data_IF_799525181811
#
_entry.id   IF_799525181811
#
_cell.length_a   1.000
_cell.length_b   1.000
_cell.length_c   1.000
_cell.angle_alpha   90.00
_cell.angle_beta   90.00
_cell.angle_gamma   90.00
#
_symmetry.space_group_name_H-M   'P 1'
#
loop_
_entity.id
_entity.type
_entity.pdbx_description
1 polymer ?
#
# COMPACT_ATOMS: atom_id res chain seq x y z
N UNK A 1 -0.25 -3.50 -2.30
CA UNK A 1 -0.06 -2.95 -1.47
C UNK A 1 -0.68 -3.82 -0.08
N UNK A 2 0.28 -4.10 1.30
CA UNK A 2 -0.21 -4.39 2.51
C UNK A 2 0.38 -3.58 3.60
N UNK A 3 -0.71 -3.06 4.09
CA UNK A 3 -0.05 -2.82 6.01
C UNK A 3 0.56 -1.10 5.58
N UNK A 4 0.25 -0.44 4.57
CA UNK A 4 0.65 0.52 3.93
C UNK A 4 0.21 1.88 4.89
N UNK A 5 0.65 2.88 5.57
CA UNK A 5 0.15 4.39 5.87
C UNK A 5 -0.14 5.01 4.64
N UNK A 6 -1.23 5.76 3.94
CA UNK A 6 -1.22 6.64 3.17
C UNK A 6 -1.73 7.72 3.80
N UNK A 7 -0.94 8.90 3.52
CA UNK A 7 -1.34 10.14 4.57
C UNK A 7 -1.44 11.42 3.19
N UNK A 8 -2.99 11.79 2.92
CA UNK A 8 -3.00 13.12 2.00
C UNK A 8 -2.10 14.23 2.37
N UNK A 9 -0.97 14.58 2.45
CA UNK A 9 -0.31 15.83 2.83
C UNK A 9 -1.05 17.08 2.37
N UNK A 10 -0.75 17.10 0.84
CA UNK A 10 -0.84 17.99 -0.02
C UNK A 10 -2.25 18.39 -0.32
N UNK A 11 -2.92 19.59 -0.47
CA UNK A 11 -4.00 20.20 -0.75
C UNK A 11 -4.29 20.06 -2.12
N UNK A 12 -5.64 19.45 -2.94
CA UNK A 12 -5.46 18.90 -4.20
C UNK A 12 -5.27 20.34 -5.44
N UNK A 13 -4.80 21.66 -4.76
CA UNK A 13 -4.62 22.47 -5.54
C UNK A 13 -3.55 22.98 -5.86
N UNK A 14 -2.52 22.13 -4.88
CA UNK A 14 -0.94 22.53 -5.09
C UNK A 14 -0.56 21.15 -5.74
N UNK A 15 -1.33 20.29 -6.41
CA UNK A 15 -0.43 19.10 -7.10
C UNK A 15 -0.86 18.82 -8.36
N UNK A 16 -1.77 19.71 -8.67
CA UNK A 16 -2.54 19.72 -10.37
C UNK A 16 -1.99 20.43 -11.19
N UNK A 17 -1.23 20.34 -11.98
CA UNK A 17 -0.39 21.01 -12.72
C UNK A 17 -1.40 20.87 -14.19
N UNK A 18 -1.09 22.28 -14.79
CA UNK A 18 -1.54 22.04 -16.55
C UNK A 18 -1.62 20.96 -17.26
N UNK A 19 -0.76 19.89 -17.51
CA UNK A 19 -0.94 19.26 -17.72
C UNK A 19 -1.72 18.08 -17.64
N UNK A 20 -2.61 17.82 -16.22
CA UNK A 20 -3.13 16.96 -15.29
C UNK A 20 -4.72 16.89 -16.42
N UNK A 21 -4.69 18.35 -16.52
CA UNK A 21 -6.31 18.73 -17.16
C UNK A 21 -6.62 18.04 -18.38
N UNK A 22 -5.14 18.33 -19.37
CA UNK A 22 -5.69 18.06 -20.84
C UNK A 22 -6.28 16.36 -20.81
N UNK A 23 -5.73 15.76 -19.75
CA UNK A 23 -5.61 14.10 -20.11
C UNK A 23 -7.23 13.44 -19.66
N UNK A 24 -7.98 14.36 -19.58
CA UNK A 24 -9.42 13.55 -19.32
C UNK A 24 -9.44 12.92 -18.56
N UNK A 25 -8.62 12.86 -17.17
CA UNK A 25 -8.79 11.94 -15.70
C UNK A 25 -9.33 13.21 -15.01
N UNK A 26 -10.24 12.43 -14.09
CA UNK A 26 -10.55 12.70 -12.72
C UNK A 26 -9.87 13.46 -11.94
N UNK A 27 -9.42 14.70 -12.13
CA UNK A 27 -8.32 15.27 -10.86
C UNK A 27 -9.19 14.89 -9.42
N UNK A 28 -10.31 14.66 -9.16
CA UNK A 28 -10.74 14.52 -7.86
C UNK A 28 -10.07 13.38 -7.10
N UNK A 29 -10.16 11.94 -8.03
CA UNK A 29 -9.37 10.56 -7.54
C UNK A 29 -8.34 11.09 -7.60
N UNK A 30 -7.46 11.65 -8.47
CA UNK A 30 -5.61 11.66 -8.59
C UNK A 30 -5.30 11.96 -7.50
N UNK A 31 -5.49 13.08 -6.22
CA UNK A 31 -4.59 12.89 -5.15
C UNK A 31 -5.61 12.14 -3.79
N UNK A 32 -6.42 11.05 -4.15
CA UNK A 32 -7.46 10.11 -3.12
C UNK A 32 -6.35 8.95 -2.76
N UNK A 33 -4.89 8.98 -3.16
CA UNK A 33 -4.34 7.71 -2.55
C UNK A 33 -4.24 6.33 -3.73
N UNK A 34 -5.26 5.43 -3.93
CA UNK A 34 -4.81 4.33 -4.98
C UNK A 34 -5.57 4.47 -5.84
N UNK A 35 -6.10 5.27 -6.23
CA UNK A 35 -7.05 5.74 -7.74
C UNK A 35 -6.95 5.24 -8.85
N UNK A 36 -5.32 5.28 -9.19
CA UNK A 36 -5.20 4.56 -10.61
C UNK A 36 -5.08 3.31 -10.85
N UNK A 37 -5.41 2.68 -9.67
CA UNK A 37 -5.81 1.05 -9.74
C UNK A 37 -7.34 0.96 -9.39
N UNK A 38 -8.28 1.93 -9.59
CA UNK A 38 -9.93 1.38 -9.38
C UNK A 38 -9.87 0.54 -10.76
N UNK A 39 -9.42 0.68 -11.84
CA UNK A 39 -10.09 -0.11 -13.14
C UNK A 39 -9.06 -1.48 -13.03
N UNK A 40 -8.50 -1.78 -12.07
CA UNK A 40 -7.39 -2.56 -12.03
C UNK A 40 -8.40 -4.21 -11.45
N UNK A 41 -8.47 -5.35 -11.55
CA UNK A 41 -9.11 -6.30 -11.44
C UNK A 41 -8.42 -7.10 -10.04
N UNK A 42 -8.90 -7.53 -9.41
CA UNK A 42 -8.52 -8.37 -8.11
C UNK A 42 -8.12 -9.56 -9.06
N UNK A 43 -7.05 -9.98 -8.22
CA UNK A 43 -6.87 -11.23 -8.40
C UNK A 43 -7.90 -12.67 -8.93
N UNK A 44 -8.89 -12.80 -8.16
CA UNK A 44 -9.65 -13.67 -8.68
C UNK A 44 -10.91 -13.20 -9.73
N UNK A 45 -11.08 -11.77 -10.10
CA UNK A 45 -11.61 -11.45 -11.37
C UNK A 45 -10.90 -11.48 -12.64
N UNK A 46 -9.36 -11.53 -12.41
CA UNK A 46 -8.48 -11.50 -13.64
C UNK A 46 -8.09 -12.83 -14.39
N UNK A 47 -8.08 -13.48 -12.83
CA UNK A 47 -8.05 -15.21 -13.01
C UNK A 47 -9.29 -15.64 -14.09
N UNK A 48 -10.21 -15.53 -13.47
CA UNK A 48 -11.62 -15.42 -14.30
C UNK A 48 -11.97 -15.55 -15.45
N UNK A 49 -11.15 -14.66 -16.32
CA UNK A 49 -11.13 -14.53 -17.49
C UNK A 49 -10.37 -15.43 -17.82
N UNK A 50 -9.84 -16.78 -17.56
CA UNK A 50 -9.14 -17.75 -18.35
C UNK A 50 -9.95 -18.94 -18.38
N UNK A 51 -10.56 -19.22 -19.18
CA UNK A 51 -10.93 -20.96 -19.40
C UNK A 51 -9.74 -22.12 -19.74
N UNK A 52 -9.14 -22.05 -18.71
CA UNK A 52 -7.94 -23.77 -18.51
C UNK A 52 -8.37 -24.77 -18.83
N UNK A 53 -9.82 -25.43 -19.01
CA UNK A 53 -9.93 -26.14 -19.69
C UNK A 53 -10.06 -26.29 -20.91
N UNK A 54 -9.79 -25.12 -22.06
CA UNK A 54 -9.53 -25.38 -23.50
C UNK A 54 -7.80 -25.05 -23.78
N UNK A 55 -7.47 -25.34 -24.99
CA UNK A 55 -6.51 -24.71 -25.48
C UNK A 55 -6.16 -23.25 -25.33
N UNK A 56 -5.41 -22.92 -25.39
CA UNK A 56 -5.09 -21.31 -24.74
C UNK A 56 -5.49 -20.54 -26.37
N UNK A 57 -6.24 -19.78 -26.81
CA UNK A 57 -6.11 -18.97 -27.74
C UNK A 57 -5.40 -17.33 -28.16
N UNK A 58 -3.69 -17.59 -28.34
CA UNK A 58 -3.09 -16.95 -27.76
C UNK A 58 -3.50 -14.80 -28.50
N UNK A 59 -4.79 -15.24 -29.60
CA UNK A 59 -4.93 -14.00 -29.83
C UNK A 59 -6.50 -13.36 -28.96
N UNK A 60 -7.15 -14.10 -28.16
CA UNK A 60 -7.64 -13.53 -27.20
C UNK A 60 -7.59 -13.39 -25.88
N UNK A 61 -5.70 -13.99 -25.57
CA UNK A 61 -5.31 -13.62 -24.03
C UNK A 61 -4.83 -12.64 -24.34
N UNK A 62 -3.77 -11.95 -25.39
CA UNK A 62 -3.16 -11.05 -25.59
C UNK A 62 -3.63 -9.79 -25.08
N UNK A 63 -5.03 -9.05 -25.21
CA UNK A 63 -5.70 -8.54 -24.71
C UNK A 63 -6.01 -7.94 -23.07
N UNK A 64 -6.57 -9.52 -22.42
CA UNK A 64 -6.23 -9.93 -21.03
C UNK A 64 -4.97 -10.06 -20.57
N UNK A 65 -4.39 -10.72 -20.86
CA UNK A 65 -2.58 -10.78 -20.21
C UNK A 65 -2.21 -9.31 -20.39
N UNK A 66 -2.08 -8.32 -21.35
CA UNK A 66 -1.89 -7.15 -21.59
C UNK A 66 -2.32 -5.86 -21.36
N UNK A 67 -3.68 -6.52 -20.60
CA UNK A 67 -5.12 -5.37 -20.29
C UNK A 67 -4.01 -4.76 -18.84
N UNK A 68 -5.26 -4.28 -17.63
CA UNK A 68 -4.59 -4.26 -16.53
C UNK A 68 -4.57 -5.59 -15.14
N UNK A 69 -3.23 -5.65 -14.95
CA UNK A 69 -2.79 -6.67 -14.51
C UNK A 69 -3.35 -6.47 -13.00
N UNK A 70 -3.97 -7.68 -12.17
CA UNK A 70 -4.01 -7.52 -10.69
C UNK A 70 -3.41 -7.14 -9.91
N UNK A 71 -4.75 -6.39 -8.91
CA UNK A 71 -3.91 -5.70 -7.60
C UNK A 71 -4.13 -6.28 -6.63
N UNK A 72 -3.57 -6.52 -5.41
CA UNK A 72 -3.85 -6.88 -3.95
C UNK A 72 -3.52 -5.84 -3.00
N UNK A 73 -4.48 -5.29 -2.52
CA UNK A 73 -4.85 -4.25 -1.40
C UNK A 73 -5.33 -4.94 -0.03
N UNK A 74 -4.64 -4.21 0.94
CA UNK A 74 -5.21 -5.55 2.13
C UNK A 74 -4.44 -4.53 3.47
N UNK A 75 -5.27 -4.60 4.49
CA UNK A 75 -4.64 -3.74 5.85
C UNK A 75 -4.34 -2.61 5.65
N UNK A 76 -4.44 -1.55 4.87
CA UNK A 76 -3.85 -0.41 4.45
C UNK A 76 -4.95 1.06 5.13
N UNK A 77 -4.22 2.08 6.10
CA UNK A 77 -4.35 2.83 6.96
C UNK A 77 -4.28 4.45 5.75
N UNK A 78 -5.52 5.09 5.58
CA UNK A 78 -5.54 6.08 4.56
C UNK A 78 -5.91 7.17 5.83
N UNK A 79 -5.00 8.33 6.12
CA UNK A 79 -5.46 9.70 7.00
C UNK A 79 -5.51 11.01 5.81
N UNK A 80 -5.72 11.85 6.47
CA UNK A 80 -5.88 13.17 6.17
C UNK A 80 -6.64 13.33 4.91
N UNK A 81 -7.58 12.50 4.35
CA UNK A 81 -8.71 12.13 3.19
C UNK A 81 -8.29 11.66 2.01
N UNK A 82 -7.29 10.55 2.84
CA UNK A 82 -6.56 9.87 1.39
C UNK A 82 -8.08 8.86 1.41
N UNK A 83 -7.84 8.69 -0.05
CA UNK A 83 -9.26 7.42 0.11
C UNK A 83 -8.38 6.18 -0.44
N UNK A 84 -9.41 4.67 0.14
CA UNK A 84 -9.14 3.59 0.12
C UNK A 84 -9.04 3.22 -1.63
N UNK A 85 -8.80 2.37 -2.12
CA UNK A 85 -9.18 1.56 -3.11
C UNK A 85 -10.52 1.30 -3.16
N UNK A 86 -11.28 1.32 -4.07
CA UNK A 86 -12.71 0.55 -4.28
C UNK A 86 -12.87 -0.81 -3.57
N UNK A 87 -11.72 -1.91 -3.60
CA UNK A 87 -11.70 -3.19 -3.57
C UNK A 87 -10.82 -3.31 -2.48
N UNK A 88 -10.06 -2.46 -1.57
CA UNK A 88 -9.33 -2.48 -0.57
C UNK A 88 -10.28 -3.47 0.51
N UNK A 89 -8.94 -4.57 1.03
CA UNK A 89 -9.91 -5.58 1.82
C UNK A 89 -9.16 -4.95 3.44
N UNK A 90 -9.97 -5.17 4.66
CA UNK A 90 -9.82 -4.35 5.75
C UNK A 90 -8.68 -3.57 5.98
N UNK A 91 -9.14 -2.70 5.51
CA UNK A 91 -8.54 -1.09 5.43
C UNK A 91 -9.33 -0.50 6.32
N UNK A 92 -8.30 0.72 7.06
CA UNK A 92 -8.70 1.93 7.86
C UNK A 92 -8.89 3.44 7.18
N UNK A 93 -9.91 3.73 7.20
CA UNK A 93 -9.97 5.19 7.00
C UNK A 93 -9.96 6.23 8.24
N UNK A 94 -9.21 7.03 8.56
CA UNK A 94 -9.58 8.12 9.30
C UNK A 94 -8.75 9.34 9.72
N UNK A 95 -8.90 10.76 10.25
CA UNK A 95 -8.38 11.51 10.16
C UNK A 95 -8.69 12.12 9.20
N UNK A 96 -9.88 12.54 8.51
CA UNK A 96 -10.56 13.00 7.32
C UNK A 96 -9.73 14.36 6.88
N UNK A 97 -8.99 15.32 7.97
CA UNK A 97 -8.95 16.36 7.19
C UNK A 97 -7.19 16.29 7.52
N UNK A 98 -6.39 16.87 6.29
CA UNK A 98 -5.33 16.74 6.63
C UNK A 98 -4.26 17.52 7.84
N UNK A 99 -4.38 18.24 7.98
CA UNK A 99 -4.50 19.34 9.50
C UNK A 99 -4.14 19.00 10.39
N UNK A 100 -4.86 17.65 10.95
CA UNK A 100 -5.23 16.88 12.15
C UNK A 100 -3.81 16.10 12.13
N UNK A 101 -3.01 15.43 10.76
CA UNK A 101 -2.18 14.36 10.70
C UNK A 101 -0.80 15.01 10.53
N UNK A 102 0.01 15.27 11.76
CA UNK A 102 1.53 14.97 11.77
C UNK A 102 2.34 14.09 11.33
N UNK A 103 3.15 14.68 9.97
CA UNK A 103 4.20 13.69 9.59
C UNK A 103 5.52 14.80 9.15
N UNK A 104 6.52 14.79 9.99
CA UNK A 104 7.61 16.06 9.57
C UNK A 104 8.89 15.53 9.98
N UNK A 105 9.81 15.73 9.16
CA UNK A 105 10.92 15.09 9.31
C UNK A 105 12.01 16.57 10.06
N UNK A 106 12.20 16.05 10.89
CA UNK A 106 12.80 17.32 11.73
C UNK A 106 14.71 16.81 12.13
N UNK A 107 15.45 17.82 11.32
CA UNK A 107 17.00 17.29 11.52
C UNK A 107 17.62 18.00 13.22
N UNK A 108 18.29 17.19 13.91
CA UNK A 108 18.36 17.46 15.30
C UNK A 108 19.92 17.05 15.87
N UNK A 109 20.71 18.12 16.50
CA UNK A 109 22.01 17.44 16.36
C UNK A 109 22.45 15.94 16.53
N UNK A 110 22.00 15.31 17.28
CA UNK A 110 21.86 13.50 17.25
C UNK A 110 21.29 12.87 15.81
N UNK A 111 21.14 13.49 15.24
CA UNK A 111 20.20 12.91 13.72
C UNK A 111 19.04 13.64 13.23
N UNK A 112 18.33 12.57 12.31
CA UNK A 112 16.54 13.14 11.84
C UNK A 112 15.94 12.22 12.57
N UNK A 113 14.56 13.01 12.92
CA UNK A 113 14.03 12.54 13.55
C UNK A 113 12.31 12.38 13.08
N UNK A 114 11.55 11.79 12.97
CA UNK A 114 10.02 11.61 12.46
C UNK A 114 9.27 11.88 13.67
N UNK A 115 8.95 13.67 13.34
CA UNK A 115 7.64 13.43 14.40
C UNK A 115 6.37 13.18 14.32
N UNK A 116 5.57 12.53 14.49
CA UNK A 116 4.55 11.66 14.15
C UNK A 116 3.29 11.46 15.29
N UNK A 117 2.28 12.26 14.77
CA UNK A 117 0.59 11.10 15.24
C UNK A 117 -0.25 10.10 14.54
N UNK A 118 0.06 9.88 13.50
CA UNK A 118 0.05 8.87 12.40
C UNK A 118 -0.84 7.59 13.87
N UNK A 119 0.09 6.89 14.32
CA UNK A 119 -0.29 6.28 15.33
C UNK A 119 -1.75 6.03 16.08
N UNK A 120 -1.95 7.35 16.52
CA UNK A 120 -2.93 7.72 17.27
C UNK A 120 -4.29 7.26 16.32
N UNK A 121 -4.21 7.66 15.20
CA UNK A 121 -5.52 7.18 14.78
C UNK A 121 -5.93 5.43 14.12
N UNK A 122 -4.65 4.72 14.65
CA UNK A 122 -5.09 3.33 14.05
C UNK A 122 -5.74 2.99 14.74
N UNK A 123 -5.79 3.45 16.56
CA UNK A 123 -6.70 2.64 17.89
C UNK A 123 -6.82 1.12 17.49
N UNK A 124 -5.69 0.62 17.44
CA UNK A 124 -5.31 -1.09 17.68
C UNK A 124 -6.40 -1.63 16.47
N UNK A 125 -6.34 -0.85 15.49
CA UNK A 125 -6.14 -1.21 13.69
C UNK A 125 -4.63 -2.11 13.72
N UNK A 126 -4.55 -3.52 13.33
CA UNK A 126 -4.06 -4.48 12.77
C UNK A 126 -4.20 -4.80 11.46
N UNK A 127 -3.01 -5.07 10.51
CA UNK A 127 -2.88 -5.87 9.62
C UNK A 127 -2.73 -7.67 9.88
N UNK A 128 -2.31 -8.09 8.87
CA UNK A 128 -1.83 -9.40 8.82
C UNK A 128 -0.12 -9.56 8.45
N UNK A 129 0.06 -10.61 9.41
CA UNK A 129 1.61 -10.50 8.62
C UNK A 129 1.58 -11.06 7.19
N UNK A 130 2.31 -10.50 6.49
CA UNK A 130 2.85 -10.67 5.22
C UNK A 130 4.01 -12.09 4.82
N UNK A 131 3.72 -12.51 4.31
CA UNK A 131 4.87 -13.89 4.24
C UNK A 131 4.76 -14.35 2.28
N UNK A 132 5.66 -15.11 2.35
CA UNK A 132 5.36 -16.17 1.10
C UNK A 132 4.26 -16.39 0.62
N UNK A 133 3.65 -17.36 1.61
CA UNK A 133 2.57 -17.83 1.64
C UNK A 133 1.22 -17.20 1.21
N UNK A 134 1.00 -16.11 1.94
CA UNK A 134 0.27 -14.96 1.59
C UNK A 134 0.46 -13.71 0.30
N UNK A 135 1.54 -14.01 -0.24
CA UNK A 135 2.15 -13.60 -1.35
C UNK A 135 1.92 -14.42 -2.62
N UNK A 136 1.89 -15.90 -1.70
CA UNK A 136 1.76 -16.65 -3.40
C UNK A 136 2.52 -16.42 -4.30
N UNK A 137 2.37 -17.06 -5.40
CA UNK A 137 3.41 -17.03 -6.83
C UNK A 137 3.05 -16.18 -7.67
N UNK A 138 4.23 -15.56 -8.00
CA UNK A 138 4.16 -14.55 -9.17
C UNK A 138 3.59 -15.19 -10.99
N UNK A 139 2.85 -14.86 -11.37
CA UNK A 139 1.62 -15.10 -12.11
C UNK A 139 1.98 -15.52 -13.31
N UNK A 140 3.38 -15.18 -14.07
CA UNK A 140 3.96 -15.60 -15.19
C UNK A 140 5.32 -16.92 -14.95
N UNK A 141 6.06 -16.75 -13.82
CA UNK A 141 7.32 -17.66 -13.94
C UNK A 141 6.45 -19.01 -12.79
N UNK A 142 4.83 -18.51 -11.92
CA UNK A 142 4.87 -19.47 -11.24
C UNK A 142 5.44 -19.94 -9.62
N UNK A 143 6.20 -19.00 -9.54
CA UNK A 143 7.53 -19.21 -8.69
C UNK A 143 6.81 -18.50 -7.30
N UNK A 144 7.14 -18.90 -6.20
CA UNK A 144 6.78 -18.29 -5.30
C UNK A 144 7.36 -16.76 -4.97
N UNK A 145 7.17 -15.96 -3.99
CA UNK A 145 7.51 -14.87 -3.61
C UNK A 145 8.44 -15.09 -2.32
N UNK A 146 10.32 -15.80 -2.66
CA UNK A 146 10.58 -15.34 -1.66
C UNK A 146 12.43 -14.23 -2.20
N UNK A 147 12.78 -15.01 -1.06
CA UNK A 147 14.48 -13.64 -0.61
C UNK A 147 15.33 -14.47 -1.74
N UNK A 148 16.18 -13.82 -1.97
CA UNK A 148 17.35 -14.26 -2.86
C UNK A 148 17.97 -15.30 -2.68
N UNK A 149 18.15 -15.75 -1.50
CA UNK A 149 18.49 -17.02 -1.37
C UNK A 149 17.58 -18.25 -1.51
N UNK A 150 16.43 -18.12 -1.42
CA UNK A 150 15.37 -19.02 -1.58
C UNK A 150 15.06 -19.46 -0.61
N UNK A 151 14.93 -18.69 0.28
CA UNK A 151 14.24 -18.69 1.91
C UNK A 151 13.00 -17.74 1.79
N UNK A 152 12.20 -18.39 2.51
CA UNK A 152 10.43 -17.79 2.62
C UNK A 152 10.65 -16.36 3.01
N UNK A 153 10.34 -15.60 2.40
CA UNK A 153 9.88 -13.76 2.81
C UNK A 153 9.10 -14.00 3.96
N UNK A 154 9.45 -13.27 5.08
CA UNK A 154 8.50 -12.42 5.89
C UNK A 154 8.66 -11.45 6.73
N UNK A 155 7.71 -10.42 6.52
CA UNK A 155 7.97 -8.84 7.03
C UNK A 155 7.56 -9.14 8.40
N UNK A 156 8.33 -9.57 9.51
CA UNK A 156 8.09 -9.72 10.85
C UNK A 156 9.35 -8.54 11.43
N UNK A 157 9.89 -8.00 10.61
CA UNK A 157 10.19 -7.10 12.29
C UNK A 157 10.14 -5.67 10.88
N UNK A 158 10.51 -4.32 12.05
CA UNK A 158 10.36 -3.07 11.52
C UNK A 158 11.47 -2.38 10.95
N UNK A 159 11.13 -1.00 10.75
CA UNK A 159 12.43 -0.11 10.41
C UNK A 159 13.40 -0.44 11.60
N UNK A 160 13.37 -0.36 12.64
CA UNK A 160 14.04 -0.64 13.68
C UNK A 160 14.99 -2.25 13.95
N UNK A 161 14.37 -3.57 12.93
CA UNK A 161 14.60 -4.97 13.32
C UNK A 161 13.48 -4.81 14.69
N UNK A 162 12.66 -4.43 15.15
CA UNK A 162 11.87 -4.82 16.40
C UNK A 162 11.03 -5.98 15.69
N UNK A 163 10.85 -7.05 16.34
CA UNK A 163 9.87 -8.12 16.28
C UNK A 163 8.81 -7.60 16.25
N UNK A 164 7.81 -7.95 14.67
CA UNK A 164 5.89 -7.88 14.42
C UNK A 164 5.38 -8.55 15.23
N UNK A 165 4.39 -8.87 15.45
CA UNK A 165 4.01 -9.89 15.92
C UNK A 165 2.72 -10.48 14.87
N UNK A 166 1.71 -11.41 14.96
CA UNK A 166 1.32 -12.42 13.67
C UNK A 166 0.04 -11.05 13.00
N UNK A 167 -0.37 -10.34 13.72
CA UNK A 167 -1.35 -9.02 13.71
C UNK A 167 -0.37 -7.75 13.99
N UNK A 168 0.36 -7.27 12.73
CA UNK A 168 1.77 -6.29 12.84
C UNK A 168 0.24 -4.96 12.56
N UNK A 169 1.41 -3.71 13.33
CA UNK A 169 0.73 -2.31 13.56
C UNK A 169 1.25 -2.01 11.66
N UNK A 170 0.29 -1.86 10.60
CA UNK A 170 0.28 -1.13 9.78
C UNK A 170 1.32 0.02 10.07
N UNK A 171 2.63 0.44 8.91
CA UNK A 171 3.39 1.22 9.09
C UNK A 171 4.88 0.53 9.08
N UNK A 172 5.92 1.42 8.96
CA UNK A 172 6.91 1.08 9.18
C UNK A 172 7.79 0.54 10.43
N UNK A 173 6.59 0.72 11.70
CA UNK A 173 7.21 0.72 13.08
C UNK A 173 6.58 -0.40 13.51
N UNK A 174 6.75 -1.11 14.96
CA UNK A 174 6.23 -2.06 15.63
C UNK A 174 5.53 -1.23 16.67
N UNK A 175 6.16 -0.21 17.04
CA UNK A 175 5.77 0.23 18.35
C UNK A 175 5.10 1.12 17.59
N UNK A 176 3.76 1.69 18.67
CA UNK A 176 2.88 2.89 17.98
C UNK A 176 2.56 3.52 18.93
N UNK A 177 3.41 3.77 20.41
CA UNK A 177 3.36 4.57 21.48
C UNK A 177 4.40 5.71 21.08
N UNK A 178 5.16 5.55 20.71
CA UNK A 178 6.07 6.91 20.66
C UNK A 178 5.82 7.68 19.35
N UNK A 179 5.25 9.23 19.78
CA UNK A 179 5.11 10.25 18.84
C UNK A 179 6.23 10.10 17.86
N UNK A 180 7.68 10.27 18.08
CA UNK A 180 8.80 10.60 17.70
C UNK A 180 9.92 9.33 18.00
N UNK A 181 10.24 9.06 16.39
CA UNK A 181 11.45 8.21 15.97
C UNK A 181 12.48 8.89 15.38
N UNK A 182 13.44 8.41 16.31
CA UNK A 182 14.81 8.46 15.29
C UNK A 182 15.13 7.59 14.26
N UNK A 183 15.71 8.14 13.29
CA UNK A 183 15.75 8.01 12.04
C UNK A 183 17.45 7.08 11.99
N UNK A 184 17.65 6.44 11.55
CA UNK A 184 19.14 6.29 11.46
C UNK A 184 19.58 6.38 10.14
N UNK A 185 20.29 7.58 9.69
CA UNK A 185 21.01 7.99 8.68
C UNK A 185 22.14 6.52 8.32
N UNK A 186 22.17 6.29 7.23
CA UNK A 186 23.41 5.58 6.54
C UNK A 186 23.91 6.11 6.34
#
# INVERSE_FOLDING_TARGET
FYNNIFVQKWPKEDVITPHDSDDGYDTENRLAGTWTFDEYPTYEEWISQFDFTKPVDMVKLEPVHFGHLQVWSEGNVYLGGAKAWKKERNGLTAAENREDVKVELVEKEDGYHLETNIYEFLKGFTGRMINTEVLGNAFEPEQPFENADGTPIRFDEDYFGNHRGVAPVPGPFADAEDAEKMLYVK
#
